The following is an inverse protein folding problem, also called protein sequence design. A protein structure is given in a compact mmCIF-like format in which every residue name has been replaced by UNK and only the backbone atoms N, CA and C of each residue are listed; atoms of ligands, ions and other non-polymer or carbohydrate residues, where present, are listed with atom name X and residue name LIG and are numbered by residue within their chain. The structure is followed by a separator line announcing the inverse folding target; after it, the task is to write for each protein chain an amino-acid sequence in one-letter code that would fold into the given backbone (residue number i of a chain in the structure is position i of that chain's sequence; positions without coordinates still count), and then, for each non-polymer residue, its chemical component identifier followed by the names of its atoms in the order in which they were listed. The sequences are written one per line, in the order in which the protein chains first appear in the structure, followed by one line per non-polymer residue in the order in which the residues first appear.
data_IF_933631805756
#
_entry.id   IF_933631805756
#
_cell.length_a   1.000
_cell.length_b   1.000
_cell.length_c   1.000
_cell.angle_alpha   90.00
_cell.angle_beta   90.00
_cell.angle_gamma   90.00
#
_symmetry.space_group_name_H-M   'P 1'
#
loop_
_entity.id
_entity.type
_entity.pdbx_description
1 polymer ?
#
# COMPACT_ATOMS: atom_id res chain seq x y z
N UNK A 1 15.15 -19.82 -12.33
CA UNK A 1 15.04 -18.84 -13.12
C UNK A 1 16.23 -18.98 -14.20
N UNK A 2 16.14 -18.31 -15.69
CA UNK A 2 16.42 -18.62 -16.63
C UNK A 2 18.16 -17.77 -16.59
N UNK A 3 19.03 -18.33 -17.40
CA UNK A 3 20.39 -17.58 -17.58
C UNK A 3 20.58 -17.57 -18.38
N UNK A 4 21.30 -15.70 -18.95
CA UNK A 4 21.42 -15.82 -20.21
C UNK A 4 23.07 -15.15 -19.87
N UNK A 5 23.34 -15.37 -21.51
CA UNK A 5 24.85 -15.01 -21.43
C UNK A 5 25.23 -13.55 -21.98
N UNK A 6 26.08 -12.74 -22.29
CA UNK A 6 26.23 -11.28 -22.75
C UNK A 6 25.33 -11.27 -23.76
N UNK A 7 25.21 -11.78 -24.70
CA UNK A 7 24.44 -11.96 -26.14
C UNK A 7 23.23 -12.38 -25.33
N UNK A 8 22.24 -12.05 -24.48
CA UNK A 8 20.34 -12.42 -23.71
C UNK A 8 20.71 -13.93 -24.67
N UNK A 9 21.74 -14.85 -25.09
CA UNK A 9 21.23 -16.39 -25.31
C UNK A 9 20.66 -17.02 -23.76
N UNK A 10 19.92 -17.53 -24.24
CA UNK A 10 19.53 -18.75 -22.69
C UNK A 10 20.45 -19.86 -22.75
N UNK A 11 21.05 -19.70 -21.79
CA UNK A 11 22.34 -20.78 -21.48
C UNK A 11 22.17 -21.61 -20.59
N UNK A 12 20.95 -21.16 -19.92
CA UNK A 12 20.31 -22.53 -18.70
C UNK A 12 19.67 -22.10 -17.63
N UNK A 13 19.31 -22.59 -16.09
CA UNK A 13 18.87 -22.64 -15.62
C UNK A 13 18.95 -22.70 -14.19
N UNK A 14 19.11 -21.88 -13.35
CA UNK A 14 19.41 -21.76 -12.06
C UNK A 14 17.88 -22.23 -10.99
N UNK A 15 18.32 -22.53 -10.10
CA UNK A 15 17.20 -22.76 -9.15
C UNK A 15 17.59 -21.59 -7.88
N UNK A 16 16.45 -20.82 -7.70
CA UNK A 16 16.29 -19.83 -6.51
C UNK A 16 15.47 -20.59 -5.44
N UNK A 17 16.02 -20.47 -4.18
CA UNK A 17 15.12 -20.21 -3.10
C UNK A 17 14.97 -19.43 -2.55
N UNK A 18 13.02 -19.35 -2.95
CA UNK A 18 12.55 -17.48 -2.65
C UNK A 18 12.93 -16.91 -1.40
N UNK A 19 13.16 -17.90 0.07
CA UNK A 19 13.23 -16.99 0.86
C UNK A 19 14.50 -16.46 1.09
N UNK A 20 15.95 -16.79 0.02
CA UNK A 20 17.15 -16.70 0.44
C UNK A 20 17.54 -15.97 -1.11
N UNK A 21 17.20 -16.24 -1.90
CA UNK A 21 17.70 -15.41 -3.23
C UNK A 21 17.26 -14.62 -4.28
N UNK A 22 15.54 -14.36 -3.20
CA UNK A 22 14.66 -13.13 -4.01
C UNK A 22 14.52 -11.97 -3.03
N UNK A 23 14.44 -11.04 -3.53
CA UNK A 23 13.67 -9.96 -2.71
C UNK A 23 12.61 -9.88 -1.98
N UNK A 24 12.61 -9.45 -0.38
CA UNK A 24 11.73 -9.51 0.60
C UNK A 24 10.11 -9.39 -0.33
N UNK A 25 10.17 -8.35 -0.98
CA UNK A 25 8.60 -7.76 -1.49
C UNK A 25 8.76 -8.81 -2.85
N UNK A 26 9.28 -9.47 -3.04
CA UNK A 26 9.14 -10.92 -4.61
C UNK A 26 8.82 -11.87 -3.41
N UNK A 27 9.24 -12.10 -2.68
CA UNK A 27 8.45 -12.91 -1.59
C UNK A 27 7.22 -13.07 -1.48
N UNK A 28 6.73 -11.52 -0.27
CA UNK A 28 5.60 -11.22 -0.29
C UNK A 28 4.65 -11.75 -1.21
N UNK A 29 5.02 -11.20 -2.47
CA UNK A 29 3.92 -11.29 -3.83
C UNK A 29 3.98 -12.39 -3.81
N UNK A 30 4.85 -13.40 -4.26
CA UNK A 30 4.36 -14.40 -4.13
C UNK A 30 3.27 -15.15 -3.29
N UNK A 31 3.58 -15.02 -2.07
CA UNK A 31 2.87 -15.51 -1.08
C UNK A 31 1.56 -14.98 -0.96
N UNK A 32 1.27 -13.65 -1.63
CA UNK A 32 -0.01 -13.00 -1.54
C UNK A 32 -0.82 -13.62 -2.80
N UNK A 33 -0.22 -13.71 -3.82
CA UNK A 33 -0.58 -14.70 -5.55
C UNK A 33 -1.72 -15.29 -5.24
N UNK A 34 -1.48 -16.27 -4.49
CA UNK A 34 -2.77 -17.08 -4.45
C UNK A 34 -3.90 -16.85 -3.65
N UNK A 35 -4.04 -16.14 -2.86
CA UNK A 35 -4.81 -15.38 -1.77
C UNK A 35 -5.68 -14.26 -3.25
N UNK A 36 -4.74 -13.41 -3.75
CA UNK A 36 -5.53 -12.56 -4.59
C UNK A 36 -6.73 -13.39 -5.58
N UNK A 37 -6.02 -14.21 -6.28
CA UNK A 37 -6.32 -14.87 -7.27
C UNK A 37 -7.46 -16.04 -6.58
N UNK A 38 -7.60 -16.55 -5.98
CA UNK A 38 -8.29 -17.48 -5.16
C UNK A 38 -9.81 -16.44 -4.87
N UNK A 39 -9.54 -15.03 -3.91
CA UNK A 39 -10.41 -14.36 -3.93
C UNK A 39 -11.25 -13.89 -5.30
N UNK A 40 -10.73 -13.34 -6.41
CA UNK A 40 -11.03 -12.77 -7.24
C UNK A 40 -11.60 -14.09 -8.58
N UNK A 41 -11.48 -15.35 -8.27
CA UNK A 41 -12.02 -16.00 -8.67
C UNK A 41 -13.35 -16.51 -7.87
N UNK A 42 -13.51 -16.36 -6.79
CA UNK A 42 -14.91 -16.89 -5.60
C UNK A 42 -15.36 -15.85 -5.12
N UNK A 43 -14.94 -14.66 -5.54
CA UNK A 43 -15.94 -13.64 -5.08
C UNK A 43 -15.72 -13.47 -3.90
N UNK A 44 -14.36 -13.56 -3.60
CA UNK A 44 -14.74 -13.81 -1.84
C UNK A 44 -13.58 -12.21 -1.32
N UNK A 45 -13.68 -11.67 0.07
CA UNK A 45 -13.10 -10.61 0.85
C UNK A 45 -11.93 -10.85 1.04
N UNK A 46 -11.29 -10.35 0.86
CA UNK A 46 -9.62 -10.92 0.74
C UNK A 46 -9.04 -9.27 1.74
N UNK A 47 -8.58 -9.68 3.17
CA UNK A 47 -7.76 -8.85 3.97
C UNK A 47 -6.63 -8.58 3.87
N UNK A 48 -6.10 -7.59 3.67
CA UNK A 48 -4.22 -7.17 3.87
C UNK A 48 -3.63 -6.15 4.67
N UNK A 49 -3.75 -6.52 5.74
CA UNK A 49 -2.48 -6.00 6.58
C UNK A 49 -1.27 -5.47 5.91
N UNK A 50 -0.71 -4.27 6.30
CA UNK A 50 0.56 -3.73 5.74
C UNK A 50 0.77 -3.90 4.31
N UNK A 51 -0.15 -3.74 3.41
CA UNK A 51 -0.35 -3.92 2.07
C UNK A 51 1.09 -3.92 1.33
N UNK A 52 1.37 -2.52 1.87
CA UNK A 52 2.75 -1.66 0.96
C UNK A 52 4.10 -2.58 1.58
N UNK A 53 3.90 -3.36 2.60
CA UNK A 53 5.29 -3.45 3.10
C UNK A 53 5.93 -4.06 1.99
N UNK A 54 7.34 -3.36 1.70
CA UNK A 54 8.44 -4.26 1.03
C UNK A 54 7.83 -4.21 -0.52
N UNK A 55 6.88 -4.15 -0.88
CA UNK A 55 5.99 -4.22 -2.33
C UNK A 55 5.90 -2.64 -2.79
N UNK A 56 6.83 -2.26 -4.58
CA UNK A 56 6.74 -1.06 -5.26
C UNK A 56 5.85 -0.71 -5.35
N UNK A 57 5.35 0.66 -5.18
CA UNK A 57 4.15 1.47 -5.63
C UNK A 57 3.05 1.00 -6.31
N UNK A 58 3.77 0.74 -7.57
CA UNK A 58 3.70 0.40 -9.26
C UNK A 58 2.87 -1.20 -9.26
N UNK A 59 3.21 -1.93 -8.44
CA UNK A 59 2.84 -3.52 -8.65
C UNK A 59 1.46 -3.26 -7.20
N UNK A 60 1.76 -2.41 -5.82
CA UNK A 60 0.65 -1.98 -4.75
C UNK A 60 -0.81 -1.49 -5.74
N UNK A 61 -0.47 -0.33 -6.56
CA UNK A 61 -1.61 0.09 -7.77
C UNK A 61 -2.21 -0.73 -8.72
N UNK A 62 -1.53 -1.83 -9.10
CA UNK A 62 -1.77 -3.48 -10.18
C UNK A 62 -2.26 -4.37 -9.53
N UNK A 63 -2.15 -4.50 -8.74
CA UNK A 63 -3.33 -5.17 -7.35
C UNK A 63 -4.68 -4.46 -7.66
N UNK A 64 -4.75 -3.49 -6.98
CA UNK A 64 -5.59 -2.89 -6.67
C UNK A 64 -6.63 -2.61 -8.09
N UNK A 65 -6.27 -2.35 -9.50
CA UNK A 65 -7.11 -1.95 -10.04
C UNK A 65 -6.94 -3.78 -10.89
N UNK A 66 -6.35 -4.86 -10.74
CA UNK A 66 -7.28 -6.43 -11.09
C UNK A 66 -8.61 -6.41 -9.73
N UNK A 67 -8.61 -5.55 -9.03
CA UNK A 67 -9.98 -5.92 -7.73
C UNK A 67 -10.72 -4.68 -8.69
N UNK A 68 -10.65 -3.37 -9.12
CA UNK A 68 -11.51 -2.69 -9.65
C UNK A 68 -12.11 -2.84 -10.96
N UNK A 69 -11.08 -3.79 -11.87
CA UNK A 69 -11.28 -4.00 -13.13
C UNK A 69 -11.97 -5.63 -12.94
N UNK A 70 -11.65 -6.42 -12.12
CA UNK A 70 -12.36 -7.73 -12.41
C UNK A 70 -13.98 -7.68 -12.66
N UNK A 71 -14.59 -8.69 -13.10
CA UNK A 71 -15.53 -8.95 -13.62
C UNK A 71 -15.98 -10.54 -12.18
N UNK A 72 -15.93 -9.59 -11.09
CA UNK A 72 -16.18 -10.88 -9.35
C UNK A 72 -16.76 -9.56 -8.77
N UNK A 73 -17.39 -9.78 -7.76
CA UNK A 73 -17.75 -9.47 -6.44
C UNK A 73 -17.05 -9.63 -5.34
N UNK A 74 -15.50 -10.19 -6.06
CA UNK A 74 -14.84 -9.62 -4.95
C UNK A 74 -14.59 -8.50 -4.06
N UNK A 75 -14.02 -8.29 -3.22
CA UNK A 75 -13.17 -7.10 -1.67
C UNK A 75 -11.83 -7.40 -1.61
N UNK A 76 -11.27 -6.38 -1.42
CA UNK A 76 -10.11 -6.30 -1.25
C UNK A 76 -10.09 -5.05 -0.11
N UNK A 77 -9.76 -5.49 0.69
CA UNK A 77 -9.71 -4.43 2.56
C UNK A 77 -8.63 -4.81 2.98
N UNK A 78 -7.61 -3.17 2.52
CA UNK A 78 -6.25 -3.26 2.66
C UNK A 78 -6.11 -2.14 3.69
N UNK A 79 -4.77 -2.47 5.40
CA UNK A 79 -4.10 -0.98 5.60
C UNK A 79 -3.02 -1.14 4.86
N UNK A 80 -2.59 0.50 4.87
CA UNK A 80 -1.19 0.64 3.98
C UNK A 80 -1.05 1.89 4.68
N UNK A 81 0.58 2.24 4.96
CA UNK A 81 1.14 3.58 4.56
C UNK A 81 1.42 4.43 3.44
N UNK A 82 1.01 3.36 2.20
CA UNK A 82 1.58 3.94 0.98
C UNK A 82 0.72 5.26 0.59
N UNK A 83 0.71 6.56 0.92
CA UNK A 83 0.11 7.84 0.57
C UNK A 83 -0.27 7.72 -1.01
N UNK A 84 0.42 7.41 -1.65
CA UNK A 84 0.65 7.56 -3.46
C UNK A 84 -0.27 6.57 -3.71
N UNK A 85 -1.38 5.79 -2.96
CA UNK A 85 -2.32 4.84 -3.58
C UNK A 85 -3.87 5.78 -3.17
N UNK A 86 -3.57 6.77 -2.43
CA UNK A 86 -4.70 7.73 -2.57
C UNK A 86 -4.77 9.44 -3.81
N UNK A 87 -3.66 9.16 -4.62
CA UNK A 87 -3.67 9.96 -5.62
C UNK A 87 -3.47 9.16 -7.02
N UNK A 88 -3.54 8.15 -6.83
CA UNK A 88 -3.26 7.10 -7.83
C UNK A 88 -4.57 7.37 -8.95
N UNK A 89 -4.31 7.34 -10.20
CA UNK A 89 -5.42 7.17 -11.26
C UNK A 89 -5.25 6.35 -12.61
N UNK A 90 -6.41 5.65 -12.66
CA UNK A 90 -6.79 4.67 -14.19
C UNK A 90 -5.81 5.18 -15.48
N UNK A 91 -6.21 4.45 -16.34
CA UNK A 91 -5.75 4.35 -17.10
C UNK A 91 -6.26 6.23 -18.25
N UNK A 92 -7.78 6.15 -17.93
CA UNK A 92 -8.56 7.31 -18.05
C UNK A 92 -8.51 8.45 -17.53
N UNK A 93 -7.33 8.82 -16.43
CA UNK A 93 -7.15 9.63 -15.76
C UNK A 93 -8.11 10.01 -14.94
N UNK A 94 -8.97 9.13 -14.31
CA UNK A 94 -9.78 9.47 -13.12
C UNK A 94 -9.36 8.35 -11.77
N UNK A 95 -9.61 9.02 -10.34
CA UNK A 95 -9.09 8.46 -9.23
C UNK A 95 -9.35 7.30 -8.81
N UNK A 96 -8.15 6.07 -9.13
CA UNK A 96 -8.69 4.53 -8.64
C UNK A 96 -9.62 4.22 -7.58
N UNK A 97 -9.18 4.81 -6.29
CA UNK A 97 -10.03 5.01 -5.19
C UNK A 97 -11.32 6.27 -5.35
N UNK A 98 -12.60 6.06 -4.91
CA UNK A 98 -13.51 6.43 -4.77
C UNK A 98 -13.06 7.00 -3.11
N UNK A 99 -13.72 8.24 -2.81
CA UNK A 99 -13.95 8.82 -1.19
C UNK A 99 -14.50 7.87 -0.33
N UNK A 100 -15.44 7.11 -0.66
CA UNK A 100 -16.33 6.21 0.18
C UNK A 100 -15.61 4.91 0.10
N UNK A 101 -14.36 5.06 -0.38
CA UNK A 101 -13.46 3.43 -0.19
C UNK A 101 -12.23 3.48 0.75
N UNK A 102 -12.07 5.04 1.18
CA UNK A 102 -10.99 5.27 1.71
C UNK A 102 -11.51 6.11 3.67
N UNK A 103 -10.78 5.18 4.09
CA UNK A 103 -10.95 5.38 5.51
C UNK A 103 -9.69 5.82 6.40
N UNK A 104 -9.74 6.67 7.13
CA UNK A 104 -8.65 7.26 8.21
C UNK A 104 -8.48 6.43 9.19
N UNK A 105 -7.42 5.68 9.72
CA UNK A 105 -7.10 5.98 11.00
C UNK A 105 -6.85 6.36 12.02
N UNK A 106 -7.19 6.86 13.22
CA UNK A 106 -6.70 7.66 14.56
C UNK A 106 -6.50 6.95 15.65
N UNK A 107 -5.24 6.78 16.59
CA UNK A 107 -4.98 6.81 17.75
C UNK A 107 -5.25 7.66 18.47
N UNK A 108 -5.62 7.75 19.57
CA UNK A 108 -5.97 8.81 20.88
C UNK A 108 -4.40 8.00 21.69
N UNK A 109 -4.53 9.29 22.69
CA UNK A 109 -2.87 9.14 23.96
C UNK A 109 -3.53 7.86 24.90
N UNK A 110 -4.55 7.47 24.80
CA UNK A 110 -5.09 6.49 25.85
C UNK A 110 -4.80 4.95 25.08
N UNK A 111 -4.56 4.84 23.59
CA UNK A 111 -4.58 3.91 22.52
C UNK A 111 -5.76 3.46 21.76
N UNK A 112 -6.81 3.91 21.47
CA UNK A 112 -8.37 4.07 21.45
C UNK A 112 -7.83 4.19 19.97
N UNK A 113 -8.18 3.35 19.21
CA UNK A 113 -8.26 3.60 17.35
C UNK A 113 -10.18 3.59 17.41
N UNK A 114 -10.22 4.79 16.25
CA UNK A 114 -10.77 5.45 15.77
C UNK A 114 -10.13 5.31 14.10
N UNK A 115 -12.13 4.81 13.57
CA UNK A 115 -12.01 4.69 12.19
C UNK A 115 -12.90 5.75 11.39
N UNK A 116 -12.48 6.40 10.21
CA UNK A 116 -13.27 7.70 10.14
C UNK A 116 -13.38 7.83 8.35
N UNK A 117 -14.61 7.05 7.51
CA UNK A 117 -14.20 7.78 5.84
C UNK A 117 -14.06 9.28 6.07
N UNK A 118 -13.57 9.28 4.91
CA UNK A 118 -12.81 10.42 4.30
C UNK A 118 -13.68 11.37 3.88
N UNK A 119 -15.09 10.92 3.35
CA UNK A 119 -16.15 11.65 3.40
C UNK A 119 -16.67 12.56 4.51
N UNK A 120 -16.82 12.10 5.70
CA UNK A 120 -17.04 12.90 7.00
C UNK A 120 -15.98 14.25 7.32
N UNK A 121 -14.75 14.08 6.79
CA UNK A 121 -13.66 15.58 6.91
C UNK A 121 -14.96 16.87 6.21
N UNK A 122 -15.16 17.47 6.86
CA UNK A 122 -15.82 18.76 6.36
C UNK A 122 -15.49 20.28 6.03
N UNK A 123 -14.49 19.78 5.93
CA UNK A 123 -13.11 20.39 5.05
C UNK A 123 -13.18 20.58 3.46
N UNK A 124 -13.33 21.20 2.69
CA UNK A 124 -13.17 21.24 1.25
C UNK A 124 -12.42 20.83 0.66
N UNK A 125 -12.30 19.45 0.58
CA UNK A 125 -10.80 18.96 -0.12
C UNK A 125 -10.25 20.01 -1.12
N UNK A 126 -9.77 20.90 -0.86
CA UNK A 126 -9.60 21.35 -2.25
C UNK A 126 -8.48 20.94 -3.06
N UNK A 127 -7.64 20.22 -2.43
CA UNK A 127 -6.06 19.65 -2.99
C UNK A 127 -6.35 18.05 -3.15
N UNK A 128 -5.58 17.44 -3.52
CA UNK A 128 -5.75 15.67 -3.35
C UNK A 128 -5.58 15.50 -2.37
N UNK A 129 -6.47 14.25 -2.17
CA UNK A 129 -6.51 13.53 -0.92
C UNK A 129 -5.20 13.38 -0.20
N UNK A 130 -4.45 12.83 -1.11
CA UNK A 130 -3.01 12.56 -0.33
C UNK A 130 -2.65 13.79 0.03
N UNK A 131 -2.23 14.73 -0.61
CA UNK A 131 -1.83 16.63 -0.33
C UNK A 131 -2.29 16.97 0.95
N UNK A 132 -3.70 16.33 1.19
CA UNK A 132 -4.48 16.80 2.58
C UNK A 132 -3.83 15.95 3.49
N UNK A 133 -3.66 14.79 3.32
CA UNK A 133 -3.39 14.05 4.41
C UNK A 133 -1.55 14.26 4.95
N UNK A 134 -0.75 14.44 3.59
CA UNK A 134 0.68 14.91 4.19
C UNK A 134 1.12 16.44 4.78
N UNK A 135 0.18 17.23 4.78
CA UNK A 135 -0.19 18.76 4.74
C UNK A 135 -0.73 18.85 6.26
N UNK A 136 -1.19 17.60 7.21
CA UNK A 136 -1.94 17.16 8.44
C UNK A 136 -3.26 17.74 8.25
N UNK A 137 -4.09 17.63 7.59
CA UNK A 137 -5.13 18.26 7.53
C UNK A 137 -6.39 17.02 7.46
N UNK A 138 -5.60 16.12 7.51
CA UNK A 138 -6.28 14.82 7.99
C UNK A 138 -5.83 14.24 8.93
N UNK A 139 -6.33 13.32 9.68
CA UNK A 139 -5.98 12.40 10.72
C UNK A 139 -5.21 11.25 10.27
N UNK A 140 -4.40 10.78 11.77
CA UNK A 140 -3.43 9.55 11.17
C UNK A 140 -2.15 9.84 10.81
N UNK A 141 -2.01 10.96 10.58
CA UNK A 141 -0.84 11.77 10.42
C UNK A 141 0.58 11.18 11.65
N UNK A 142 1.51 10.11 11.51
CA UNK A 142 2.29 10.44 12.11
C UNK A 142 3.02 11.60 12.64
N UNK A 143 3.17 12.16 13.67
CA UNK A 143 4.16 13.32 14.22
C UNK A 143 5.70 13.15 14.93
N UNK A 144 6.23 13.32 14.57
CA UNK A 144 7.85 13.02 14.64
C UNK A 144 8.70 14.57 15.37
N UNK A 145 8.44 14.62 16.38
CA UNK A 145 9.34 15.82 16.67
C UNK A 145 10.67 15.69 16.87
N UNK A 146 11.38 16.21 15.80
CA UNK A 146 12.90 15.71 15.37
C UNK A 146 13.35 16.48 16.26
N UNK A 147 13.01 17.93 16.56
CA UNK A 147 14.24 18.96 17.41
C UNK A 147 14.01 18.25 18.70
N UNK A 148 12.89 17.53 19.35
CA UNK A 148 12.78 16.73 20.81
C UNK A 148 14.19 15.51 20.85
N UNK A 149 13.89 14.61 19.60
CA UNK A 149 15.24 13.65 19.47
C UNK A 149 16.30 14.29 19.26
N UNK A 150 16.66 15.22 18.89
CA UNK A 150 17.87 15.91 18.60
C UNK A 150 18.48 16.33 20.06
N UNK A 151 17.32 16.86 21.06
CA UNK A 151 17.70 17.14 22.09
C UNK A 151 18.07 15.65 23.22
N UNK A 152 17.72 15.00 22.94
CA UNK A 152 18.56 13.46 23.73
C UNK A 152 19.69 13.18 23.61
N UNK A 153 19.91 14.06 21.91
CA UNK A 153 21.50 13.44 21.62
C UNK A 153 22.28 14.18 22.21
N UNK A 154 21.93 15.29 22.35
CA UNK A 154 23.50 16.57 23.03
C UNK A 154 23.03 16.33 24.33
N UNK A 155 22.15 15.87 25.07
CA UNK A 155 22.51 15.67 26.49
C UNK A 155 22.81 14.69 27.09
N UNK A 156 23.71 13.70 26.20
CA UNK A 156 24.54 12.91 26.70
C UNK A 156 26.15 13.26 26.50
N UNK A 157 26.70 14.24 26.11
CA UNK A 157 27.75 15.12 25.90
C UNK A 157 28.25 15.80 27.60
#
# INVERSE_FOLDING_TARGET
HKIYDEHYNRVGYTNFVLEKDESFGTFRLVCMARHIIESLKNGSTLFIDEFDGGIHSFVARAILEMFYNASSSAQLVINTHNTSLLSSKDESGKSLLRKDQIYMTNKNRYGESTLMPITEYKNNLRSSIERNYLDGNLTGVPSVDADYLISFVQEDK
#
